data_IF_144905955466
#
_entry.id   IF_144905955466
#
_cell.length_a   1.000
_cell.length_b   1.000
_cell.length_c   1.000
_cell.angle_alpha   90.00
_cell.angle_beta   90.00
_cell.angle_gamma   90.00
#
_symmetry.space_group_name_H-M   'P 1'
#
loop_
_entity.id
_entity.type
_entity.pdbx_description
1 polymer ?
#
# COMPACT_ATOMS: atom_id res chain seq x y z
N UNK A 1 -52.87 -2.45 5.08
CA UNK A 1 -52.76 -2.59 3.52
C UNK A 1 -51.66 -3.73 3.58
N UNK A 2 -51.84 -4.58 2.81
CA UNK A 2 -50.91 -5.80 2.97
C UNK A 2 -49.33 -5.25 1.99
N UNK A 3 -48.01 -5.59 3.13
CA UNK A 3 -47.11 -5.24 2.09
C UNK A 3 -46.73 -5.95 0.77
N UNK A 4 -46.56 -4.75 -0.24
CA UNK A 4 -46.30 -5.20 -1.67
C UNK A 4 -44.93 -5.73 -1.80
N UNK A 5 -45.26 -7.00 -2.57
CA UNK A 5 -44.09 -8.28 -2.51
C UNK A 5 -42.90 -7.21 -2.91
N UNK A 6 -42.67 -6.13 -3.55
CA UNK A 6 -41.80 -5.08 -3.78
C UNK A 6 -40.94 -4.46 -2.71
N UNK A 7 -41.92 -4.64 -1.38
CA UNK A 7 -41.50 -4.21 -0.53
C UNK A 7 -40.60 -5.49 0.53
N UNK A 8 -41.05 -6.29 0.59
CA UNK A 8 -40.87 -7.46 1.02
C UNK A 8 -39.67 -7.87 0.62
N UNK A 9 -39.18 -8.19 -0.75
CA UNK A 9 -37.82 -8.42 -1.61
C UNK A 9 -37.06 -7.12 -1.06
N UNK A 10 -37.20 -6.42 -1.25
CA UNK A 10 -36.05 -4.95 -0.88
C UNK A 10 -36.05 -4.96 0.96
N UNK A 11 -36.59 -5.43 1.85
CA UNK A 11 -36.54 -5.66 3.19
C UNK A 11 -35.29 -6.96 3.40
N UNK A 12 -35.72 -8.00 2.41
CA UNK A 12 -34.97 -9.37 2.54
C UNK A 12 -33.64 -9.28 1.90
N UNK A 13 -32.97 -8.09 0.77
CA UNK A 13 -32.52 -7.52 0.37
C UNK A 13 -31.00 -7.04 1.31
N UNK A 14 -31.75 -5.85 2.32
CA UNK A 14 -31.18 -5.45 3.24
C UNK A 14 -31.17 -6.00 4.42
N UNK A 15 -32.03 -7.08 4.69
CA UNK A 15 -31.31 -8.15 5.80
C UNK A 15 -30.58 -8.86 5.75
N UNK A 16 -30.01 -9.77 4.24
CA UNK A 16 -29.14 -10.05 4.18
C UNK A 16 -27.87 -9.30 4.13
N UNK A 17 -27.75 -8.24 3.32
CA UNK A 17 -26.46 -7.06 3.63
C UNK A 17 -26.10 -6.95 4.98
N UNK A 18 -27.29 -6.41 6.20
CA UNK A 18 -26.97 -6.60 7.67
C UNK A 18 -26.42 -7.76 7.70
N UNK A 19 -26.75 -9.08 7.49
CA UNK A 19 -26.45 -10.27 8.04
C UNK A 19 -24.82 -10.93 7.27
N UNK A 20 -24.38 -10.50 6.34
CA UNK A 20 -23.27 -9.63 6.23
C UNK A 20 -21.77 -9.70 7.12
N UNK A 21 -22.44 -8.89 7.96
CA UNK A 21 -21.21 -7.69 8.58
C UNK A 21 -21.63 -8.38 10.27
N UNK A 22 -23.04 -8.82 10.58
CA UNK A 22 -22.96 -9.39 12.01
C UNK A 22 -22.40 -10.78 12.91
N UNK A 23 -21.38 -9.71 13.98
CA UNK A 23 -20.61 -10.56 14.53
C UNK A 23 -19.19 -10.17 13.91
N UNK A 24 -18.41 -9.47 12.87
CA UNK A 24 -17.61 -9.25 12.81
C UNK A 24 -17.05 -8.24 13.17
N UNK A 25 -16.07 -8.24 13.64
CA UNK A 25 -15.27 -7.42 14.77
C UNK A 25 -14.48 -6.54 13.57
N UNK A 26 -14.23 -6.33 12.47
CA UNK A 26 -13.49 -5.52 11.77
C UNK A 26 -14.48 -4.73 10.91
N UNK A 27 -16.23 -4.88 10.88
CA UNK A 27 -16.77 -4.18 10.08
C UNK A 27 -18.24 -4.02 11.11
N UNK A 28 -17.88 -3.17 12.05
CA UNK A 28 -18.84 -2.85 13.37
C UNK A 28 -19.25 -2.06 12.92
N UNK A 29 -18.84 -0.61 12.36
CA UNK A 29 -19.69 0.50 11.89
C UNK A 29 -20.60 0.51 10.63
N UNK A 30 -20.31 -1.00 9.91
CA UNK A 30 -21.16 -1.54 8.48
C UNK A 30 -22.22 -1.94 9.15
N UNK A 31 -21.76 -2.56 10.26
CA UNK A 31 -23.37 -3.50 10.58
C UNK A 31 -24.35 -2.78 11.67
N UNK A 32 -23.87 -1.69 11.96
CA UNK A 32 -24.88 -0.80 12.71
C UNK A 32 -25.50 0.24 10.99
N UNK A 33 -24.86 0.94 10.87
CA UNK A 33 -25.61 1.62 9.30
C UNK A 33 -26.11 0.37 8.48
N UNK A 34 -26.13 -0.86 7.94
CA UNK A 34 -27.06 -1.72 7.40
C UNK A 34 -28.41 -2.19 8.32
N UNK A 35 -27.96 -2.40 9.60
CA UNK A 35 -28.78 -2.90 10.39
C UNK A 35 -29.70 -1.28 10.49
N UNK A 36 -29.04 -0.44 10.30
CA UNK A 36 -30.59 1.14 10.45
C UNK A 36 -30.76 0.83 9.29
N UNK A 37 -30.45 0.62 8.07
CA UNK A 37 -30.86 0.43 6.22
C UNK A 37 -32.06 -0.99 6.34
N UNK A 38 -31.95 -1.61 7.38
CA UNK A 38 -32.70 -3.01 7.02
C UNK A 38 -33.81 -2.39 8.11
N UNK A 39 -33.70 -1.88 8.90
CA UNK A 39 -35.35 -1.30 10.20
C UNK A 39 -35.50 -0.31 9.23
N UNK A 40 -34.95 0.29 8.64
CA UNK A 40 -35.77 1.80 7.81
C UNK A 40 -36.73 0.80 6.74
N UNK A 41 -36.19 -0.38 6.18
CA UNK A 41 -36.86 -0.88 5.05
C UNK A 41 -38.19 -1.36 5.59
N UNK A 42 -37.96 -2.53 7.08
CA UNK A 42 -38.89 -2.83 7.22
C UNK A 42 -39.70 -2.16 8.30
N UNK A 43 -39.73 -1.03 8.63
CA UNK A 43 -40.74 -0.17 9.46
C UNK A 43 -41.15 1.23 8.89
N UNK A 44 -40.77 1.61 7.72
CA UNK A 44 -41.31 3.09 7.07
C UNK A 44 -42.41 2.07 6.26
N UNK A 45 -43.04 3.21 6.81
CA UNK A 45 -44.82 3.49 6.79
C UNK A 45 -45.16 4.28 5.75
N UNK A 46 -44.69 5.01 5.05
CA UNK A 46 -44.36 5.84 4.08
C UNK A 46 -43.42 6.69 3.17
N UNK A 47 -43.81 6.45 2.05
CA UNK A 47 -42.31 6.76 1.14
C UNK A 47 -41.79 8.32 1.88
N UNK A 48 -42.47 9.34 2.16
CA UNK A 48 -42.20 10.23 3.01
C UNK A 48 -40.90 10.39 4.13
N UNK A 49 -41.02 9.21 4.94
CA UNK A 49 -40.51 8.71 6.00
C UNK A 49 -39.45 8.13 5.27
N UNK A 50 -39.08 7.34 4.55
CA UNK A 50 -38.00 6.36 3.79
C UNK A 50 -37.78 7.67 3.11
N UNK A 51 -37.66 8.20 1.91
CA UNK A 51 -37.20 9.46 1.96
C UNK A 51 -36.34 10.84 2.98
N UNK A 52 -37.10 11.11 4.23
CA UNK A 52 -36.34 11.43 5.44
C UNK A 52 -35.38 11.04 5.81
N UNK A 53 -35.52 9.75 5.61
CA UNK A 53 -34.27 8.95 6.84
C UNK A 53 -33.26 8.78 5.74
N UNK A 54 -33.66 8.11 4.44
CA UNK A 54 -32.40 7.59 3.69
C UNK A 54 -31.61 8.84 3.18
N UNK A 55 -32.21 10.19 2.36
CA UNK A 55 -31.42 10.86 1.90
C UNK A 55 -31.40 12.27 2.60
N UNK A 56 -32.77 12.71 3.73
CA UNK A 56 -32.62 14.08 4.73
C UNK A 56 -31.54 13.51 5.29
N UNK A 57 -31.52 12.70 6.28
CA UNK A 57 -30.61 12.10 7.40
C UNK A 57 -29.28 11.03 6.92
N UNK A 58 -29.39 11.07 5.53
CA UNK A 58 -28.34 10.86 4.74
C UNK A 58 -27.70 9.46 5.16
N UNK A 59 -28.47 8.43 5.28
CA UNK A 59 -28.57 7.49 6.08
C UNK A 59 -26.96 6.37 4.83
N UNK A 60 -27.93 6.83 3.31
CA UNK A 60 -27.08 6.00 2.66
C UNK A 60 -25.44 6.70 2.38
N UNK A 61 -25.44 7.53 2.81
CA UNK A 61 -23.83 8.46 2.76
C UNK A 61 -22.89 7.65 4.40
N UNK A 62 -23.76 7.73 5.16
CA UNK A 62 -23.47 6.85 6.76
C UNK A 62 -22.88 5.32 6.04
N UNK A 63 -23.78 4.83 5.69
CA UNK A 63 -23.42 3.71 5.18
C UNK A 63 -22.30 3.36 4.30
N UNK A 64 -22.21 3.96 3.26
CA UNK A 64 -21.06 4.54 2.59
C UNK A 64 -19.69 5.22 3.38
N UNK A 65 -20.00 5.37 4.47
CA UNK A 65 -18.62 6.27 4.98
C UNK A 65 -18.16 5.09 6.07
N UNK A 66 -19.22 4.54 6.62
CA UNK A 66 -19.41 3.38 7.95
C UNK A 66 -18.15 2.30 7.08
N UNK A 67 -18.74 1.83 5.93
CA UNK A 67 -17.27 0.67 5.04
C UNK A 67 -16.09 0.88 5.03
N UNK A 68 -16.17 2.52 4.46
CA UNK A 68 -14.69 3.01 4.02
C UNK A 68 -13.76 2.77 5.79
N UNK A 69 -14.56 3.38 6.78
CA UNK A 69 -13.82 3.34 8.08
C UNK A 69 -13.50 1.82 8.58
N UNK A 70 -14.02 1.04 8.44
CA UNK A 70 -14.21 -0.56 9.22
C UNK A 70 -12.63 -0.79 8.02
N UNK A 71 -13.47 -0.78 6.42
CA UNK A 71 -11.65 -1.39 5.64
C UNK A 71 -10.51 -0.40 6.46
N UNK A 72 -10.28 1.04 6.45
CA UNK A 72 -9.42 1.46 6.52
C UNK A 72 -8.84 1.64 8.00
N UNK A 73 -9.83 1.27 9.11
CA UNK A 73 -9.53 0.98 10.30
C UNK A 73 -8.13 -0.86 10.65
N UNK A 74 -9.38 -1.52 9.68
CA UNK A 74 -8.34 -2.83 9.55
C UNK A 74 -7.18 -2.87 8.74
N UNK A 75 -7.14 -1.64 7.52
CA UNK A 75 -5.72 -1.93 6.62
C UNK A 75 -4.75 -1.27 8.12
N UNK A 76 -5.21 -0.22 8.45
CA UNK A 76 -3.99 0.61 9.77
C UNK A 76 -3.73 0.03 10.53
N UNK A 77 -4.45 -0.93 11.30
CA UNK A 77 -4.06 -1.70 12.12
C UNK A 77 -3.06 -3.04 11.81
N UNK A 78 -3.48 -3.29 10.72
CA UNK A 78 -2.78 -4.58 10.00
C UNK A 78 -1.09 -3.94 9.60
N UNK A 79 -0.82 -2.89 8.91
CA UNK A 79 0.07 -1.61 8.56
C UNK A 79 0.95 -1.42 9.85
N UNK A 80 0.33 -1.12 10.78
CA UNK A 80 1.36 -0.58 12.19
C UNK A 80 1.71 -1.93 12.94
N UNK A 81 1.12 -2.79 12.65
CA UNK A 81 1.49 -4.59 13.10
C UNK A 81 2.58 -5.11 12.22
N UNK A 82 2.71 -4.49 11.20
CA UNK A 82 3.71 -4.98 10.18
C UNK A 82 4.71 -3.99 9.90
N UNK A 83 5.00 -2.98 10.94
CA UNK A 83 5.80 -1.55 11.30
C UNK A 83 5.47 -1.24 9.50
N UNK A 84 4.65 -1.01 8.84
CA UNK A 84 4.43 -0.24 7.62
C UNK A 84 4.23 1.17 7.37
N UNK A 85 5.22 2.25 7.76
CA UNK A 85 4.33 3.96 8.32
C UNK A 85 3.56 4.22 6.79
N UNK A 86 4.29 3.64 5.86
CA UNK A 86 3.80 4.60 4.75
C UNK A 86 2.70 4.27 3.94
N UNK A 87 2.42 2.67 4.31
CA UNK A 87 1.06 2.23 4.27
C UNK A 87 0.12 2.69 5.13
N UNK A 88 0.00 2.71 5.90
CA UNK A 88 -0.21 3.05 7.10
C UNK A 88 -1.07 4.89 7.17
N UNK A 89 -0.08 5.81 6.85
CA UNK A 89 -0.23 6.83 6.42
C UNK A 89 -1.60 7.09 5.44
N UNK A 90 -1.70 6.56 4.77
CA UNK A 90 -2.96 6.78 3.52
C UNK A 90 -4.07 5.89 3.99
N UNK A 91 -4.33 5.25 5.19
CA UNK A 91 -4.99 3.95 5.90
C UNK A 91 -5.98 5.82 6.29
N UNK A 92 -5.04 5.97 7.52
CA UNK A 92 -4.80 7.19 8.50
C UNK A 92 -5.03 8.38 8.12
N UNK A 93 -4.37 9.05 6.80
CA UNK A 93 -5.02 10.37 6.21
C UNK A 93 -6.80 10.35 5.48
N UNK A 94 -7.21 8.73 5.19
CA UNK A 94 -8.60 8.66 4.52
C UNK A 94 -9.92 8.60 5.91
N UNK A 95 -9.19 7.99 7.10
CA UNK A 95 -9.85 8.23 8.40
C UNK A 95 -9.87 9.53 9.10
N UNK A 96 -8.98 10.60 8.47
CA UNK A 96 -9.15 11.10 8.93
C UNK A 96 -10.22 12.55 8.61
N UNK A 97 -10.75 12.16 7.42
CA UNK A 97 -11.52 13.31 6.51
C UNK A 97 -13.05 12.52 6.54
N UNK A 98 -13.08 11.58 6.20
CA UNK A 98 -14.59 10.61 5.85
C UNK A 98 -15.32 11.10 6.35
N UNK A 99 -15.57 11.31 7.78
CA UNK A 99 -16.35 11.44 8.88
C UNK A 99 -16.98 13.16 8.05
N UNK A 100 -15.77 13.78 7.08
CA UNK A 100 -16.21 15.16 6.33
C UNK A 100 -17.41 15.19 5.36
N UNK A 101 -17.40 13.76 4.84
CA UNK A 101 -17.76 13.78 3.37
C UNK A 101 -19.70 13.74 3.52
N UNK A 102 -20.04 14.28 2.60
CA UNK A 102 -21.82 15.14 2.90
C UNK A 102 -22.54 14.55 1.86
N UNK A 103 -21.54 13.57 0.53
CA UNK A 103 -22.13 13.63 -0.87
C UNK A 103 -21.08 11.49 -1.60
N UNK A 104 -21.92 11.31 -1.98
CA UNK A 104 -21.56 10.13 -2.73
C UNK A 104 -20.11 10.45 -3.50
N UNK A 105 -20.58 11.58 -4.31
CA UNK A 105 -19.44 11.76 -5.11
C UNK A 105 -18.06 12.60 -4.50
N UNK A 106 -18.17 13.26 -3.19
CA UNK A 106 -16.52 13.18 -2.88
C UNK A 106 -16.46 11.99 -2.15
N UNK A 107 -16.99 10.81 -1.60
CA UNK A 107 -16.39 9.99 -1.46
C UNK A 107 -15.62 8.98 -2.97
N UNK A 108 -16.23 9.13 -3.73
CA UNK A 108 -15.72 8.28 -5.12
C UNK A 108 -14.78 9.16 -5.50
N UNK A 109 -14.37 10.56 -5.36
CA UNK A 109 -13.44 11.25 -5.56
C UNK A 109 -12.18 11.63 -5.18
N UNK A 110 -12.41 11.83 -3.50
CA UNK A 110 -11.53 11.97 -2.61
C UNK A 110 -10.43 10.55 -2.29
N UNK A 111 -11.43 9.73 -1.89
CA UNK A 111 -11.19 8.57 -1.49
C UNK A 111 -9.80 7.95 -2.26
N UNK A 112 -10.06 7.85 -3.77
CA UNK A 112 -9.17 7.43 -4.89
C UNK A 112 -7.88 8.25 -5.29
N UNK A 113 -8.32 9.65 -4.90
CA UNK A 113 -6.92 10.57 -4.79
C UNK A 113 -6.15 10.46 -3.69
N UNK A 114 -6.81 10.23 -2.43
CA UNK A 114 -5.94 9.65 -1.54
C UNK A 114 -4.94 8.35 -1.30
N UNK A 115 -6.03 7.45 -1.71
CA UNK A 115 -5.06 6.09 -2.32
C UNK A 115 -4.12 6.58 -2.96
N UNK A 116 -4.65 7.05 -3.93
CA UNK A 116 -3.34 7.75 -5.35
C UNK A 116 -2.21 8.01 -5.21
N UNK A 117 -1.97 8.95 -3.75
CA UNK A 117 -1.63 9.47 -3.30
C UNK A 117 -0.43 8.87 -2.65
N UNK A 118 -1.13 8.06 -1.76
CA UNK A 118 -0.48 6.79 -1.18
C UNK A 118 0.38 6.17 -1.71
N UNK A 119 -0.72 5.55 -2.81
CA UNK A 119 0.16 4.23 -3.89
C UNK A 119 1.62 5.00 -4.43
N UNK A 120 1.48 6.54 -5.04
CA UNK A 120 2.59 6.75 -5.46
C UNK A 120 3.81 6.60 -4.22
N UNK A 121 3.75 7.39 -3.01
CA UNK A 121 4.41 7.04 -2.05
C UNK A 121 5.20 5.73 -1.87
N UNK A 122 4.19 4.64 -1.26
CA UNK A 122 4.61 3.37 -1.79
C UNK A 122 5.58 2.72 -2.99
N UNK A 123 5.39 3.20 -3.81
CA UNK A 123 6.15 3.11 -4.70
C UNK A 123 7.62 3.46 -5.06
N UNK A 124 7.69 4.64 -4.50
CA UNK A 124 9.01 5.69 -4.20
C UNK A 124 9.18 5.05 -3.53
N UNK A 125 8.98 4.07 -1.82
CA UNK A 125 9.40 3.83 -0.52
C UNK A 125 10.18 2.61 -1.14
N UNK A 126 9.75 1.66 -2.06
CA UNK A 126 9.70 0.48 -3.00
C UNK A 126 11.08 0.53 -3.67
N UNK A 127 11.40 2.11 -4.13
CA UNK A 127 12.87 1.87 -4.98
C UNK A 127 14.17 1.21 -4.04
N UNK A 128 14.04 1.48 -2.04
CA UNK A 128 15.05 0.42 -1.26
C UNK A 128 15.09 -0.58 -1.96
N UNK A 129 14.41 -1.26 -2.57
CA UNK A 129 14.58 -2.64 -2.66
C UNK A 129 15.55 -3.26 -3.59
N UNK A 130 15.90 -2.02 -4.56
CA UNK A 130 16.90 -2.11 -5.85
C UNK A 130 18.20 -2.40 -4.94
N UNK A 131 18.74 -2.19 -3.67
CA UNK A 131 19.97 -2.49 -2.81
C UNK A 131 19.60 -4.01 -2.73
N UNK A 132 18.99 -4.87 -2.24
CA UNK A 132 18.63 -6.52 -2.61
C UNK A 132 18.86 -7.13 -3.46
N UNK A 133 18.37 -6.64 -4.61
CA UNK A 133 18.11 -6.73 -6.48
C UNK A 133 19.12 -6.73 -6.59
N UNK A 134 20.37 -6.11 -6.27
CA UNK A 134 22.00 -5.91 -6.63
C UNK A 134 22.87 -7.38 -5.83
N UNK A 135 22.28 -7.76 -5.14
CA UNK A 135 22.73 -9.07 -4.02
C UNK A 135 23.72 -9.73 -4.83
N UNK A 136 22.77 -10.46 -6.22
CA UNK A 136 23.17 -11.79 -7.19
C UNK A 136 24.44 -11.15 -7.94
N UNK A 137 24.72 -9.87 -8.33
CA UNK A 137 25.45 -9.09 -9.27
C UNK A 137 27.15 -9.09 -7.88
N UNK A 138 26.69 -8.38 -6.48
CA UNK A 138 27.77 -8.17 -5.53
C UNK A 138 28.68 -9.50 -5.21
N UNK A 139 27.62 -10.77 -5.45
CA UNK A 139 28.37 -11.70 -4.98
C UNK A 139 29.22 -12.30 -6.66
N UNK A 140 28.70 -12.16 -7.58
CA UNK A 140 29.49 -12.46 -8.89
C UNK A 140 30.92 -11.19 -8.83
N UNK A 141 30.68 -10.42 -8.62
CA UNK A 141 31.86 -9.45 -8.74
C UNK A 141 32.87 -9.84 -7.14
N UNK A 142 32.05 -10.38 -6.36
CA UNK A 142 32.74 -11.04 -5.35
C UNK A 142 33.68 -12.16 -5.11
N UNK A 143 33.03 -13.35 -5.87
CA UNK A 143 33.77 -14.08 -6.38
C UNK A 143 34.36 -13.95 -7.66
N UNK A 144 34.80 -13.26 -8.22
CA UNK A 144 35.55 -12.55 -9.50
C UNK A 144 36.90 -12.20 -9.34
N UNK A 145 36.83 -10.96 -8.13
CA UNK A 145 37.64 -10.47 -7.56
C UNK A 145 38.58 -10.98 -6.22
N UNK A 146 38.36 -12.23 -5.49
CA UNK A 146 38.90 -13.73 -5.25
C UNK A 146 39.14 -14.81 -5.57
N UNK A 147 38.53 -14.76 -7.16
CA UNK A 147 39.06 -16.32 -7.74
C UNK A 147 40.72 -16.01 -8.22
N UNK A 148 41.27 -17.53 -8.06
CA UNK A 148 42.72 -17.69 -8.46
C UNK A 148 42.56 -17.99 -9.89
N UNK A 149 42.69 -17.43 -10.86
CA UNK A 149 42.75 -17.86 -12.26
C UNK A 149 44.11 -17.74 -12.91
N UNK A 150 44.32 -19.04 -13.63
CA UNK A 150 45.53 -18.89 -14.83
C UNK A 150 45.78 -17.71 -15.40
N UNK A 151 47.44 -17.32 -15.20
CA UNK A 151 47.83 -16.29 -16.18
C UNK A 151 46.86 -15.69 -17.26
N UNK A 152 46.57 -16.58 -18.10
CA UNK A 152 45.78 -16.45 -19.48
C UNK A 152 44.84 -15.78 -19.48
N UNK A 153 43.74 -16.15 -18.12
CA UNK A 153 42.48 -15.80 -18.00
C UNK A 153 42.33 -14.26 -17.31
N UNK A 154 43.78 -13.86 -16.33
CA UNK A 154 43.51 -12.71 -15.76
C UNK A 154 42.94 -11.20 -16.20
N UNK A 155 43.16 -10.74 -17.83
CA UNK A 155 42.60 -9.84 -18.42
C UNK A 155 41.13 -10.04 -18.47
N UNK A 156 41.09 -11.22 -18.27
CA UNK A 156 39.30 -11.64 -18.91
C UNK A 156 38.44 -11.16 -17.31
N UNK A 157 38.98 -11.79 -16.70
CA UNK A 157 38.70 -11.53 -15.35
C UNK A 157 38.57 -9.88 -15.01
N UNK A 158 39.43 -9.48 -14.86
CA UNK A 158 39.46 -7.64 -14.97
C UNK A 158 38.43 -7.44 -15.92
N UNK A 159 38.76 -7.41 -17.22
CA UNK A 159 37.74 -6.94 -17.97
C UNK A 159 36.04 -6.77 -17.67
N UNK A 160 35.91 -8.15 -17.14
CA UNK A 160 34.40 -8.61 -16.82
C UNK A 160 34.37 -7.82 -15.65
N UNK A 161 35.05 -7.27 -14.14
CA UNK A 161 34.64 -7.01 -12.67
C UNK A 161 34.63 -5.46 -13.35
N UNK A 162 35.29 -5.10 -14.50
CA UNK A 162 35.27 -3.38 -15.29
C UNK A 162 34.19 -3.51 -16.03
N UNK A 163 34.04 -4.02 -16.70
CA UNK A 163 32.46 -4.15 -17.22
C UNK A 163 31.24 -4.24 -16.67
N UNK A 164 31.65 -4.62 -15.75
CA UNK A 164 29.98 -5.35 -14.88
C UNK A 164 29.95 -4.06 -13.98
N UNK A 165 30.52 -3.21 -13.50
CA UNK A 165 30.80 -2.21 -12.25
C UNK A 165 30.20 -1.28 -13.53
N UNK A 166 30.92 -0.48 -14.61
CA UNK A 166 30.39 0.37 -15.83
C UNK A 166 28.91 -0.23 -16.39
N UNK A 167 28.33 -1.09 -16.17
CA UNK A 167 27.10 -0.89 -16.60
C UNK A 167 26.31 -1.19 -15.60
N UNK A 168 26.62 -1.73 -14.35
CA UNK A 168 26.26 -0.80 -13.34
C UNK A 168 25.61 0.49 -12.65
N UNK A 169 27.12 1.35 -13.09
CA UNK A 169 26.55 2.32 -12.91
C UNK A 169 26.21 3.06 -13.79
N UNK A 170 25.78 2.67 -15.02
CA UNK A 170 25.11 3.05 -15.97
C UNK A 170 23.80 3.37 -16.12
N UNK A 171 23.55 1.78 -15.87
CA UNK A 171 22.21 1.20 -15.25
C UNK A 171 21.34 2.79 -14.16
N UNK A 172 22.37 2.80 -13.10
CA UNK A 172 21.58 3.65 -11.90
C UNK A 172 21.74 4.78 -12.75
N UNK A 173 22.25 5.52 -13.61
CA UNK A 173 22.27 6.99 -14.28
C UNK A 173 21.51 7.41 -14.88
N UNK A 174 21.10 6.24 -15.62
CA UNK A 174 20.45 6.38 -17.49
C UNK A 174 19.00 5.66 -16.47
N UNK A 175 18.71 4.91 -15.91
CA UNK A 175 17.51 3.95 -16.01
C UNK A 175 16.71 4.48 -14.25
N UNK A 176 17.63 3.70 -12.98
CA UNK A 176 17.53 3.97 -12.22
C UNK A 176 16.67 5.20 -11.55
N UNK A 177 17.35 6.05 -11.56
CA UNK A 177 17.38 7.48 -10.92
C UNK A 177 16.59 7.95 -11.74
N UNK A 178 16.67 8.26 -12.78
CA UNK A 178 15.36 8.76 -13.58
C UNK A 178 14.08 8.38 -13.55
N UNK A 179 13.91 7.37 -13.42
CA UNK A 179 12.60 6.42 -12.73
C UNK A 179 12.28 6.75 -11.86
N UNK A 180 12.91 6.55 -10.32
CA UNK A 180 12.37 7.26 -9.34
C UNK A 180 12.24 8.89 -9.40
N UNK A 181 12.56 9.33 -10.25
CA UNK A 181 12.73 10.85 -10.43
C UNK A 181 11.61 11.47 -11.02
N UNK A 182 10.65 10.39 -12.11
CA UNK A 182 9.82 10.41 -12.29
C UNK A 182 8.47 10.56 -11.65
N UNK A 183 8.49 9.51 -10.11
CA UNK A 183 7.50 10.02 -9.37
C UNK A 183 7.96 11.26 -8.38
N UNK A 184 9.10 10.92 -7.83
CA UNK A 184 9.68 12.52 -6.80
C UNK A 184 10.92 12.80 -7.17
N UNK A 185 10.79 14.05 -8.25
CA UNK A 185 11.59 14.90 -8.85
C UNK A 185 13.27 15.12 -7.94
N UNK A 186 12.82 14.86 -6.36
CA UNK A 186 13.48 15.24 -5.59
C UNK A 186 14.67 14.00 -4.89
N UNK A 187 14.16 12.79 -5.58
CA UNK A 187 15.03 11.62 -5.05
C UNK A 187 15.95 11.21 -5.06
N UNK A 188 16.11 10.70 -4.06
CA UNK A 188 18.06 10.22 -3.60
C UNK A 188 17.87 8.99 -3.12
N UNK A 189 18.51 7.76 -3.35
CA UNK A 189 18.43 6.84 -2.80
C UNK A 189 19.28 6.77 -1.28
N UNK A 190 18.20 6.15 -0.45
CA UNK A 190 18.41 6.92 1.22
C UNK A 190 18.90 5.04 1.76
N UNK A 191 19.87 4.87 1.69
CA UNK A 191 20.22 3.54 2.36
C UNK A 191 20.13 3.51 4.13
N UNK A 192 19.42 4.22 4.81
CA UNK A 192 19.13 4.17 6.08
C UNK A 192 17.43 3.46 6.53
N UNK A 193 16.67 3.56 4.78
CA UNK A 193 15.42 2.80 5.08
C UNK A 193 16.02 1.44 4.88
N UNK A 194 16.70 0.77 4.18
CA UNK A 194 16.74 -0.75 4.32
C UNK A 194 17.22 -1.06 5.89
N UNK A 195 17.62 -0.67 6.67
CA UNK A 195 17.13 -1.24 8.71
C UNK A 195 16.04 -1.18 8.93
N UNK A 196 14.96 -0.03 8.54
CA UNK A 196 13.49 -0.22 8.75
C UNK A 196 12.94 -1.58 8.24
N UNK A 197 12.30 -2.12 9.56
CA UNK A 197 11.18 -3.20 9.74
C UNK A 197 10.81 -3.95 8.17
N UNK A 198 10.06 -3.07 7.43
CA UNK A 198 9.65 -3.30 6.39
C UNK A 198 10.27 -3.77 4.85
N UNK A 199 11.38 -2.90 4.89
CA UNK A 199 12.43 -3.78 3.89
C UNK A 199 13.39 -4.31 4.05
N UNK A 200 13.89 -4.23 5.94
CA UNK A 200 14.50 -5.32 6.11
C UNK A 200 13.70 -6.96 6.29
N UNK A 201 12.84 -6.88 6.24
CA UNK A 201 11.76 -7.97 6.13
C UNK A 201 12.01 -8.88 4.86
N UNK A 202 12.11 -8.32 4.29
CA UNK A 202 12.19 -8.13 2.36
C UNK A 202 13.55 -8.94 2.45
N UNK A 203 14.73 -8.91 2.97
CA UNK A 203 16.46 -9.21 2.93
C UNK A 203 16.68 -10.83 3.50
N UNK A 204 16.86 -11.57 3.10
CA UNK A 204 16.42 -13.06 4.10
C UNK A 204 18.04 -13.34 4.73
N UNK A 205 18.71 -12.41 4.81
CA UNK A 205 20.29 -12.30 5.02
C UNK A 205 20.11 -11.68 6.17
N UNK A 206 21.91 -11.97 7.42
CA UNK A 206 22.04 -11.51 8.76
C UNK A 206 21.95 -10.12 8.30
N UNK A 207 22.23 -9.24 9.20
CA UNK A 207 22.96 -8.35 9.20
C UNK A 207 24.12 -7.81 9.17
N UNK A 208 25.12 -8.83 9.17
CA UNK A 208 26.50 -8.65 9.22
C UNK A 208 26.54 -8.85 7.36
N UNK A 209 25.91 -9.63 6.72
CA UNK A 209 25.99 -9.61 5.48
C UNK A 209 25.60 -8.31 4.80
N UNK A 210 24.04 -7.97 5.79
CA UNK A 210 23.51 -6.31 4.95
C UNK A 210 24.64 -5.38 4.83
N UNK A 211 25.06 -4.95 6.47
CA UNK A 211 26.14 -4.23 6.61
C UNK A 211 27.63 -4.54 5.49
N UNK A 212 27.78 -5.32 4.90
CA UNK A 212 29.26 -6.01 4.11
C UNK A 212 28.11 -5.32 3.24
N UNK A 213 27.46 -5.69 2.57
CA UNK A 213 26.49 -5.62 1.14
C UNK A 213 26.34 -4.21 0.88
N UNK A 214 26.13 -3.31 1.85
CA UNK A 214 26.13 -1.77 1.89
C UNK A 214 27.11 -1.26 1.12
N UNK A 215 28.32 -1.28 2.01
CA UNK A 215 29.67 -0.90 1.60
C UNK A 215 29.79 -1.09 0.24
N UNK A 216 29.31 -2.44 -0.54
CA UNK A 216 29.83 -2.93 -1.57
C UNK A 216 28.88 -2.32 -2.68
N UNK A 217 27.41 -2.49 -2.49
CA UNK A 217 26.50 -1.51 -3.25
C UNK A 217 26.96 0.26 -3.67
N UNK A 218 27.56 0.66 -2.79
CA UNK A 218 27.90 2.13 -2.66
C UNK A 218 28.77 2.31 -3.85
N UNK A 219 29.95 1.28 -3.81
CA UNK A 219 31.32 1.06 -4.66
C UNK A 219 30.73 0.90 -6.22
N UNK A 220 29.38 -0.35 -6.14
CA UNK A 220 29.27 -0.66 -7.31
C UNK A 220 28.50 0.40 -8.21
N UNK A 221 27.06 1.30 -7.14
CA UNK A 221 26.35 2.39 -8.24
C UNK A 221 27.37 3.30 -8.52
N UNK A 222 28.72 3.65 -7.69
CA UNK A 222 29.42 5.13 -7.50
C UNK A 222 28.84 6.16 -6.62
N UNK A 223 28.23 5.56 -5.88
CA UNK A 223 27.62 6.19 -4.62
C UNK A 223 28.65 6.47 -3.62
N UNK A 224 29.37 7.45 -3.85
CA UNK A 224 30.19 7.85 -2.20
C UNK A 224 29.55 8.64 -1.17
#
# INVERSE_FOLDING_TARGET
MAMDQRQKEYTEYYYVRMKKYEGNPMYKNSYETEKALYELMRDATSKEEYQKKFFGEKLNIKNAIALVKDQESARLKHYGEIKDPIRARGSQEILDVVDSFESEAEITTKIPKLQQKNSVAVSVDGFADYFFDDFPVLESLEVARRAEVPSRWKSEQEEYIKDTIAKGREEWQNRVVPNARQWDPNWKFDYSLIQEDRHRRRIPVPDSVVQRRLTEHKEYRGLS
#
